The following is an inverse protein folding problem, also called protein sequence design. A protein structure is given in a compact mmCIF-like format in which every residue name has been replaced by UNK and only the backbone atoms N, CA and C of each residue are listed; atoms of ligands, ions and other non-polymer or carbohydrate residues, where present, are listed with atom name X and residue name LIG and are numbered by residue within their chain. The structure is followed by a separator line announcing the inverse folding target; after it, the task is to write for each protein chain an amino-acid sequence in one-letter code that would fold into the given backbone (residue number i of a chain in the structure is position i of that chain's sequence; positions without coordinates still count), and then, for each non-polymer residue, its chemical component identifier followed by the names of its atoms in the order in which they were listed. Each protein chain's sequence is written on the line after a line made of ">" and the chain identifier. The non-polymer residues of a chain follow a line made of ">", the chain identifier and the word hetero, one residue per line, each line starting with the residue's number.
data_IF_552546304345
#
_entry.id   IF_552546304345
#
_cell.length_a   1.000
_cell.length_b   1.000
_cell.length_c   1.000
_cell.angle_alpha   90.00
_cell.angle_beta   90.00
_cell.angle_gamma   90.00
#
_symmetry.space_group_name_H-M   'P 1'
#
loop_
_entity.id
_entity.type
_entity.pdbx_description
1 polymer ?
#
# COMPACT_ATOMS: atom_id res chain seq x y z
N UNK A 1 -7.34 39.54 10.53
CA UNK A 1 -6.43 38.19 11.33
C UNK A 1 -7.53 37.27 10.89
N UNK A 2 -8.42 37.08 9.74
CA UNK A 2 -9.43 36.23 9.61
C UNK A 2 -8.97 34.76 8.13
N UNK A 3 -8.43 35.44 7.59
CA UNK A 3 -8.53 34.65 5.94
C UNK A 3 -6.86 34.02 6.17
N UNK A 4 -6.41 33.77 6.85
CA UNK A 4 -4.50 33.36 6.92
C UNK A 4 -5.29 31.40 7.15
N UNK A 5 -6.45 31.18 7.89
CA UNK A 5 -6.44 29.65 8.47
C UNK A 5 -6.96 28.88 7.29
N UNK A 6 -7.16 29.29 6.65
CA UNK A 6 -8.45 28.21 5.28
C UNK A 6 -7.11 27.46 4.74
N UNK A 7 -6.49 28.94 4.23
CA UNK A 7 -5.06 28.76 2.94
C UNK A 7 -4.44 27.22 3.17
N UNK A 8 -3.87 27.56 4.67
CA UNK A 8 -2.62 27.23 4.76
C UNK A 8 -3.39 25.29 5.64
N UNK A 9 -4.65 24.94 5.64
CA UNK A 9 -5.37 23.88 5.54
C UNK A 9 -5.49 23.10 4.52
N UNK A 10 -5.16 23.99 3.28
CA UNK A 10 -5.17 23.18 1.80
C UNK A 10 -3.68 22.57 1.86
N UNK A 11 -2.55 22.84 2.38
CA UNK A 11 -1.18 22.38 2.38
C UNK A 11 -1.38 20.81 2.69
N UNK A 12 -1.75 20.63 3.75
CA UNK A 12 -1.66 18.84 4.35
C UNK A 12 -3.03 18.11 3.45
N UNK A 13 -3.75 18.89 2.97
CA UNK A 13 -5.03 18.29 2.11
C UNK A 13 -4.19 17.87 1.09
N UNK A 14 -3.05 18.87 0.32
CA UNK A 14 -2.51 18.43 -0.88
C UNK A 14 -2.00 17.08 -0.86
N UNK A 15 -0.99 16.90 0.22
CA UNK A 15 -0.42 15.41 0.59
C UNK A 15 -1.85 14.58 0.70
N UNK A 16 -2.44 14.79 1.45
CA UNK A 16 -3.57 13.58 1.36
C UNK A 16 -4.43 13.16 -0.13
N UNK A 17 -4.57 13.53 -1.39
CA UNK A 17 -4.63 13.64 -2.60
C UNK A 17 -3.61 12.94 -3.47
N UNK A 18 -2.15 13.72 -3.13
CA UNK A 18 -1.19 12.64 -3.63
C UNK A 18 -0.78 11.26 -3.31
N UNK A 19 -0.98 10.94 -2.03
CA UNK A 19 -0.90 9.62 -0.86
C UNK A 19 -2.38 9.03 -1.43
N UNK A 20 -3.17 9.65 -2.04
CA UNK A 20 -4.51 8.86 -2.80
C UNK A 20 -4.55 8.45 -3.71
N UNK A 21 -3.98 9.27 -4.49
CA UNK A 21 -3.37 9.18 -6.24
C UNK A 21 -2.23 8.36 -5.98
N UNK A 22 -1.20 8.13 -5.55
CA UNK A 22 -0.23 6.91 -5.08
C UNK A 22 -0.65 5.51 -4.75
N UNK A 23 -2.02 5.57 -4.32
CA UNK A 23 -2.00 3.98 -3.70
C UNK A 23 -2.75 3.82 -5.38
N UNK A 24 -2.76 2.07 -5.38
CA UNK A 24 -2.86 0.98 -6.93
C UNK A 24 -4.61 1.18 -6.88
N UNK A 25 -5.14 1.91 -8.70
CA UNK A 25 -4.11 1.83 -9.46
C UNK A 25 -3.14 3.43 -9.77
N UNK A 26 -2.23 3.54 -9.23
CA UNK A 26 -1.62 4.81 -9.23
C UNK A 26 -1.22 5.40 -10.71
N UNK A 27 -1.19 6.73 -10.77
CA UNK A 27 -1.33 7.17 -12.94
C UNK A 27 0.15 7.50 -12.84
N UNK A 28 0.73 7.47 -12.15
CA UNK A 28 2.47 7.58 -12.01
C UNK A 28 3.34 7.50 -11.13
N UNK A 29 4.42 6.69 -11.54
CA UNK A 29 5.73 6.00 -10.19
C UNK A 29 6.22 7.56 -9.34
N UNK A 30 6.24 8.54 -9.63
CA UNK A 30 6.66 9.58 -9.09
C UNK A 30 5.73 10.26 -7.91
N UNK A 31 4.31 9.69 -7.83
CA UNK A 31 3.39 10.09 -7.20
C UNK A 31 4.47 10.26 -5.43
N UNK A 32 4.60 8.65 -4.73
CA UNK A 32 5.51 8.49 -3.74
C UNK A 32 6.28 8.96 -3.30
N UNK A 33 7.00 9.44 -4.24
CA UNK A 33 8.65 10.37 -4.06
C UNK A 33 8.11 11.42 -4.01
N UNK A 34 7.08 12.25 -4.17
CA UNK A 34 6.52 14.06 -3.64
C UNK A 34 5.22 13.66 -2.86
N UNK A 35 4.46 12.72 -2.83
CA UNK A 35 3.19 12.75 -1.58
C UNK A 35 3.02 13.49 -0.55
N UNK A 36 4.11 13.29 0.49
CA UNK A 36 5.06 13.74 1.76
C UNK A 36 5.30 15.58 2.01
N UNK A 37 5.45 15.72 0.32
CA UNK A 37 5.82 17.08 0.67
C UNK A 37 5.35 18.29 0.87
N UNK A 38 4.22 18.25 0.61
CA UNK A 38 3.10 19.66 1.28
C UNK A 38 3.27 18.91 2.45
N UNK A 39 3.11 17.95 3.25
CA UNK A 39 2.85 18.06 4.83
C UNK A 39 4.09 18.28 5.71
N UNK A 40 4.98 17.51 4.80
CA UNK A 40 6.45 17.98 5.60
C UNK A 40 7.10 19.04 5.00
N UNK A 41 6.42 20.43 4.23
CA UNK A 41 6.78 21.67 4.63
C UNK A 41 5.86 22.46 5.23
N UNK A 42 4.29 21.93 5.51
CA UNK A 42 3.76 22.94 6.42
C UNK A 42 4.07 21.75 8.37
N UNK A 43 4.59 21.25 8.42
CA UNK A 43 5.02 20.63 9.38
C UNK A 43 6.61 21.67 9.81
N UNK A 44 7.25 22.24 8.99
CA UNK A 44 8.75 22.84 9.22
C UNK A 44 8.02 23.99 9.27
N UNK A 45 7.23 24.85 8.62
CA UNK A 45 6.48 26.07 8.78
C UNK A 45 5.89 26.50 10.10
N UNK A 46 5.64 25.23 10.96
CA UNK A 46 4.43 25.44 11.93
C UNK A 46 5.14 25.56 13.29
N UNK A 47 6.64 25.47 13.62
CA UNK A 47 7.80 24.82 14.94
C UNK A 47 7.49 26.17 15.62
N UNK A 48 6.91 27.67 15.39
CA UNK A 48 7.28 28.50 16.04
C UNK A 48 5.49 28.65 16.61
N UNK A 49 4.60 28.35 16.45
CA UNK A 49 3.09 28.79 16.33
C UNK A 49 3.25 28.21 18.20
N UNK A 50 1.99 28.77 19.33
CA UNK A 50 1.96 28.87 20.18
C UNK A 50 0.59 27.24 20.73
N UNK A 51 0.05 26.90 19.11
CA UNK A 51 -0.61 25.45 19.21
C UNK A 51 0.43 24.37 18.25
N UNK A 52 1.19 24.68 17.80
CA UNK A 52 1.80 24.01 16.90
C UNK A 52 2.02 22.28 16.69
N UNK A 53 1.84 21.71 18.01
CA UNK A 53 1.77 20.60 18.17
C UNK A 53 0.41 19.84 17.85
N UNK A 54 -1.13 20.83 18.34
CA UNK A 54 -2.03 20.22 17.96
C UNK A 54 -2.70 20.76 15.96
N UNK A 55 -1.31 21.63 16.02
CA UNK A 55 -1.83 21.92 14.43
C UNK A 55 -1.08 21.03 13.47
N UNK A 56 -0.10 20.02 14.07
CA UNK A 56 0.87 18.67 13.54
C UNK A 56 -0.36 17.83 13.55
N UNK A 57 -0.78 17.59 14.51
CA UNK A 57 -1.61 16.56 14.77
C UNK A 57 -3.17 16.61 13.63
N UNK A 58 -3.87 17.58 13.96
CA UNK A 58 -4.81 18.17 12.56
C UNK A 58 -4.28 17.68 11.08
N UNK A 59 -3.26 17.89 10.90
CA UNK A 59 -2.69 18.26 9.34
C UNK A 59 -2.42 16.78 9.18
N UNK A 60 -2.34 15.78 10.14
CA UNK A 60 -1.65 14.52 9.94
C UNK A 60 -3.01 13.70 9.60
N UNK A 61 -3.60 14.09 10.67
CA UNK A 61 -5.48 13.55 10.23
C UNK A 61 -6.21 14.11 9.15
N UNK A 62 -6.01 15.16 8.83
CA UNK A 62 -6.69 15.62 7.61
C UNK A 62 -5.93 15.02 6.30
N UNK A 63 -4.51 14.86 5.78
CA UNK A 63 -4.50 14.39 5.45
C UNK A 63 -4.57 12.84 4.84
N UNK A 64 -4.25 11.68 6.23
CA UNK A 64 -4.56 10.45 6.37
C UNK A 64 -6.01 10.70 6.10
N UNK A 65 -6.76 11.19 6.56
CA UNK A 65 -8.37 11.36 5.86
C UNK A 65 -9.20 10.92 4.73
N UNK A 66 -8.45 11.98 4.01
CA UNK A 66 -8.39 11.79 2.55
C UNK A 66 -7.60 10.41 1.56
N UNK A 67 -6.41 10.41 2.33
CA UNK A 67 -5.74 9.05 1.87
C UNK A 67 -6.48 7.65 2.22
N UNK A 68 -6.96 7.73 3.11
CA UNK A 68 -7.84 6.36 3.84
C UNK A 68 -9.00 6.04 3.14
N UNK A 69 -9.83 7.67 2.94
CA UNK A 69 -11.20 7.70 2.38
C UNK A 69 -10.80 7.02 1.11
N UNK A 70 -10.32 7.55 0.24
CA UNK A 70 -10.19 6.92 -0.79
C UNK A 70 -9.58 5.41 -1.12
N UNK A 71 -8.49 5.05 -0.52
CA UNK A 71 -7.93 3.45 -0.73
C UNK A 71 -9.01 2.32 -0.06
N UNK A 72 -10.17 3.38 1.09
CA UNK A 72 -11.00 2.35 1.91
C UNK A 72 -12.53 2.64 1.40
N UNK A 73 -12.74 3.43 0.04
CA UNK A 73 -14.11 3.83 -0.71
C UNK A 73 -14.85 2.41 -0.97
N UNK A 74 -14.47 1.05 -0.77
CA UNK A 74 -14.96 -0.20 -1.34
C UNK A 74 -15.65 -0.88 0.22
N UNK A 75 -15.21 -0.04 1.36
CA UNK A 75 -15.31 -0.81 2.66
C UNK A 75 -16.78 -1.10 3.14
N UNK A 76 -17.27 0.54 3.21
CA UNK A 76 -18.53 -0.01 3.46
C UNK A 76 -19.72 -0.04 2.82
N UNK A 77 -19.57 -0.27 1.37
CA UNK A 77 -20.42 -1.73 0.28
C UNK A 77 -20.02 -3.28 0.66
N UNK A 78 -18.99 -3.68 1.04
CA UNK A 78 -18.52 -4.84 1.32
C UNK A 78 -19.50 -5.03 2.59
N UNK A 79 -19.09 -4.25 3.48
CA UNK A 79 -19.97 -4.40 4.91
C UNK A 79 -21.37 -4.33 4.89
N UNK A 80 -21.73 -3.70 3.99
CA UNK A 80 -23.70 -3.08 4.11
C UNK A 80 -23.87 -4.30 3.56
N UNK A 81 -22.99 -5.25 2.37
CA UNK A 81 -23.94 -6.48 1.96
C UNK A 81 -23.47 -8.05 3.00
N UNK A 82 -22.82 -7.74 3.74
CA UNK A 82 -22.30 -8.90 5.00
C UNK A 82 -23.26 -8.32 6.26
N UNK A 83 -23.22 -7.23 6.87
CA UNK A 83 -23.79 -7.25 8.36
C UNK A 83 -24.86 -5.63 8.38
N UNK A 84 -25.11 -5.35 6.91
CA UNK A 84 -26.15 -3.98 6.79
C UNK A 84 -25.49 -2.94 7.21
N UNK A 85 -26.47 -2.02 6.44
CA UNK A 85 -25.38 -0.56 5.93
C UNK A 85 -24.85 0.02 7.26
N UNK A 86 -26.13 -0.10 8.31
CA UNK A 86 -25.86 0.80 9.90
C UNK A 86 -24.36 0.23 9.88
N UNK A 87 -24.12 -0.48 9.77
CA UNK A 87 -22.79 -1.85 10.60
C UNK A 87 -21.28 -1.31 9.45
N UNK A 88 -22.03 -1.54 8.34
CA UNK A 88 -20.74 -1.34 7.53
C UNK A 88 -20.03 0.42 7.03
N UNK A 89 -21.62 1.76 7.27
CA UNK A 89 -20.76 3.23 7.75
C UNK A 89 -20.22 3.12 8.81
N UNK A 90 -21.05 2.26 10.03
CA UNK A 90 -20.10 2.36 11.54
C UNK A 90 -18.93 2.42 11.39
N UNK A 91 -18.72 0.96 10.85
CA UNK A 91 -16.92 0.67 10.92
C UNK A 91 -15.66 0.93 10.51
N UNK A 92 -16.60 1.81 9.11
CA UNK A 92 -15.90 2.70 8.00
C UNK A 92 -15.79 3.79 9.07
N UNK A 93 -16.30 4.85 9.41
CA UNK A 93 -16.12 5.58 10.15
C UNK A 93 -15.07 5.26 11.09
N UNK A 94 -15.55 4.82 11.75
CA UNK A 94 -14.37 3.69 13.11
C UNK A 94 -12.93 3.60 12.34
N UNK A 95 -12.83 2.80 11.74
CA UNK A 95 -11.36 2.44 11.06
C UNK A 95 -10.70 3.58 10.43
N UNK A 96 -11.66 4.86 9.81
CA UNK A 96 -11.46 5.98 8.78
C UNK A 96 -10.58 6.82 9.70
N UNK A 97 -11.89 6.87 11.15
CA UNK A 97 -10.88 7.92 12.13
C UNK A 97 -9.20 7.10 13.19
N UNK A 98 -9.58 5.91 13.31
CA UNK A 98 -8.34 5.24 13.92
C UNK A 98 -7.07 5.53 12.59
N UNK A 99 -7.30 5.17 11.27
CA UNK A 99 -5.89 5.47 10.52
C UNK A 99 -5.12 6.90 10.70
N UNK A 100 -6.80 7.98 10.42
CA UNK A 100 -6.39 9.18 10.36
C UNK A 100 -5.89 9.84 12.12
N UNK A 101 -6.31 9.42 12.63
CA UNK A 101 -5.32 9.48 14.16
C UNK A 101 -4.16 8.90 13.84
N UNK A 102 -3.77 7.77 13.73
CA UNK A 102 -2.58 7.44 13.38
C UNK A 102 -1.74 7.82 12.25
N UNK A 103 -2.21 8.60 11.39
CA UNK A 103 -1.01 9.69 10.85
C UNK A 103 -0.74 11.13 11.18
N UNK A 104 -2.11 11.43 12.27
CA UNK A 104 -1.79 12.28 12.87
C UNK A 104 -0.75 12.40 14.19
N UNK A 105 -0.96 11.14 15.09
CA UNK A 105 0.47 10.59 15.77
C UNK A 105 1.97 10.56 14.94
N UNK A 106 1.56 10.40 13.76
CA UNK A 106 2.89 10.47 12.59
C UNK A 106 3.27 12.10 12.64
N UNK A 107 2.19 12.46 12.32
CA UNK A 107 3.08 14.36 11.97
C UNK A 107 3.36 14.70 13.20
N UNK A 108 2.88 14.45 14.80
CA UNK A 108 2.59 15.21 15.64
C UNK A 108 4.09 14.41 16.00
N UNK A 109 4.96 13.18 16.16
CA UNK A 109 5.84 12.58 16.03
C UNK A 109 6.95 13.25 15.39
N UNK A 110 6.80 13.52 13.70
CA UNK A 110 7.61 14.49 13.11
C UNK A 110 7.66 15.47 13.48
N UNK A 111 6.56 16.54 14.54
CA UNK A 111 6.74 17.47 14.73
C UNK A 111 7.86 18.05 15.96
N UNK A 112 8.04 16.79 16.81
CA UNK A 112 8.19 16.83 18.54
C UNK A 112 9.66 16.38 17.85
N UNK A 113 9.97 15.52 16.98
CA UNK A 113 11.74 14.86 16.57
C UNK A 113 12.00 16.54 16.25
N UNK A 114 11.71 17.22 15.36
CA UNK A 114 11.87 18.71 14.81
C UNK A 114 12.12 19.76 16.28
N UNK A 115 11.18 19.60 17.00
CA UNK A 115 11.14 20.69 17.74
C UNK A 115 11.96 20.47 19.25
N UNK A 116 11.96 19.21 19.34
CA UNK A 116 12.85 18.67 20.77
C UNK A 116 14.22 19.01 20.87
N UNK A 117 14.92 18.69 22.27
CA UNK A 117 15.77 19.15 22.86
C UNK A 117 17.11 18.97 21.85
N UNK A 118 17.03 17.99 20.82
CA UNK A 118 17.42 17.68 19.56
C UNK A 118 17.30 17.59 18.29
N UNK A 119 16.63 19.31 17.70
CA UNK A 119 16.50 18.45 16.66
C UNK A 119 16.65 17.94 15.55
N UNK A 120 16.24 16.67 14.98
CA UNK A 120 16.63 15.98 13.72
C UNK A 120 16.03 17.12 12.51
N UNK A 121 16.76 16.85 11.25
CA UNK A 121 16.36 17.41 10.18
C UNK A 121 15.40 17.03 9.54
N UNK A 122 14.10 17.32 8.92
CA UNK A 122 12.58 16.86 8.16
C UNK A 122 13.00 15.61 7.45
N UNK A 123 14.18 15.24 6.26
CA UNK A 123 14.52 14.26 5.96
C UNK A 123 15.08 12.89 6.89
N UNK A 124 15.54 12.89 8.04
CA UNK A 124 15.47 11.98 9.46
C UNK A 124 14.27 11.70 9.96
N UNK A 125 13.61 12.85 10.50
CA UNK A 125 12.34 12.71 11.02
C UNK A 125 11.15 12.32 10.47
N UNK A 126 10.88 12.37 9.44
CA UNK A 126 9.76 12.32 8.34
C UNK A 126 9.90 10.39 7.88
N UNK A 127 10.87 10.08 7.65
CA UNK A 127 11.09 8.73 7.70
C UNK A 127 10.69 7.64 8.89
N UNK A 128 11.33 8.23 9.90
CA UNK A 128 11.22 7.15 11.04
C UNK A 128 9.54 7.26 12.05
N UNK A 129 9.26 8.47 11.46
CA UNK A 129 7.58 8.24 12.01
C UNK A 129 6.67 8.05 11.10
N UNK A 130 7.07 7.92 9.98
CA UNK A 130 6.28 7.37 9.10
C UNK A 130 6.39 6.11 9.03
N UNK A 131 7.70 5.21 8.76
CA UNK A 131 7.73 4.33 8.84
C UNK A 131 7.73 3.22 10.24
N UNK A 132 7.75 4.06 11.23
CA UNK A 132 6.95 3.83 12.55
C UNK A 132 4.74 3.80 12.40
N UNK A 133 4.56 4.15 11.76
CA UNK A 133 2.73 4.48 11.48
C UNK A 133 2.61 3.34 10.72
N UNK A 134 3.43 2.80 9.58
CA UNK A 134 2.93 1.68 8.54
C UNK A 134 3.53 0.48 9.27
N UNK A 135 4.31 0.17 10.15
CA UNK A 135 5.04 -0.73 10.95
C UNK A 135 4.16 -0.81 12.24
N UNK A 136 3.62 -0.25 12.77
CA UNK A 136 2.52 -0.06 13.68
C UNK A 136 1.36 -0.77 13.54
N UNK A 137 0.85 -0.34 12.04
CA UNK A 137 -0.65 -0.35 11.75
C UNK A 137 -0.11 -1.80 11.29
N UNK A 138 0.51 -2.30 10.28
CA UNK A 138 1.15 -3.81 10.33
C UNK A 138 1.09 -4.74 11.35
N UNK A 139 1.23 -4.65 12.48
CA UNK A 139 1.84 -5.24 13.62
C UNK A 139 1.11 -5.39 15.43
N UNK A 140 -0.36 -4.27 14.89
CA UNK A 140 -1.34 -4.07 15.63
C UNK A 140 -1.51 -5.24 16.43
N UNK A 141 -1.40 -5.48 17.98
CA UNK A 141 -2.09 -7.00 18.42
C UNK A 141 -3.59 -7.22 18.21
N UNK A 142 -4.36 -8.63 18.44
CA UNK A 142 -5.53 -8.93 18.85
C UNK A 142 -6.28 -8.43 17.12
N UNK A 143 -5.47 -8.65 16.44
CA UNK A 143 -5.79 -8.87 14.67
C UNK A 143 -6.40 -7.41 14.55
N UNK A 144 -5.71 -6.51 15.22
CA UNK A 144 -6.19 -4.76 14.84
C UNK A 144 -5.36 -4.44 13.84
N UNK A 145 -4.20 -5.39 13.31
CA UNK A 145 -3.33 -5.50 11.90
C UNK A 145 -4.05 -4.68 10.91
N UNK A 146 -3.83 -3.69 10.16
CA UNK A 146 -4.42 -3.24 9.19
C UNK A 146 -3.55 -2.17 8.63
N UNK A 147 -2.47 -2.94 7.83
CA UNK A 147 -1.18 -2.38 6.94
C UNK A 147 -1.97 -1.90 5.55
N UNK A 148 -2.78 -1.01 5.29
CA UNK A 148 -3.64 -0.93 3.47
C UNK A 148 -3.09 0.35 3.35
N UNK A 149 -2.37 0.40 1.87
CA UNK A 149 -1.89 1.19 1.04
C UNK A 149 -0.76 1.77 1.83
N UNK A 150 0.72 1.15 2.23
CA UNK A 150 1.34 1.50 2.79
C UNK A 150 2.18 2.64 1.23
N UNK A 151 2.51 3.45 1.74
CA UNK A 151 3.72 4.64 0.54
C UNK A 151 4.38 3.62 -0.36
N UNK A 152 5.33 2.41 0.01
CA UNK A 152 5.89 1.68 -0.95
C UNK A 152 4.61 0.94 -2.03
N UNK A 153 3.84 0.85 -1.74
CA UNK A 153 2.78 0.64 -2.56
C UNK A 153 2.57 0.81 -3.82
N UNK A 154 2.41 2.26 -3.60
CA UNK A 154 2.71 3.05 -5.04
C UNK A 154 3.31 2.68 -5.83
N UNK A 155 4.20 2.11 -5.72
CA UNK A 155 5.65 1.82 -6.98
C UNK A 155 5.00 0.16 -7.31
N UNK A 156 3.98 -0.43 -7.13
CA UNK A 156 3.74 -1.84 -7.20
C UNK A 156 3.40 -1.92 -8.61
N UNK A 157 3.45 -0.70 -8.92
CA UNK A 157 3.01 -1.31 -11.03
C UNK A 157 4.24 -1.03 -11.62
N UNK A 158 5.82 -0.82 -11.08
CA UNK A 158 6.41 -0.15 -11.36
C UNK A 158 7.72 -1.41 -10.87
N UNK A 159 8.32 -2.84 -10.97
CA UNK A 159 8.89 -3.63 -9.95
C UNK A 159 10.22 -3.20 -10.07
N UNK A 160 10.28 -2.65 -11.01
CA UNK A 160 12.03 -2.60 -11.57
C UNK A 160 12.49 -1.33 -10.80
N UNK A 161 11.50 0.17 -10.48
CA UNK A 161 11.39 1.15 -9.23
C UNK A 161 11.37 0.62 -7.83
N UNK A 162 10.53 -0.33 -7.66
CA UNK A 162 10.27 -1.29 -6.52
C UNK A 162 11.03 -2.42 -5.83
N UNK A 163 11.89 -2.66 -6.83
CA UNK A 163 12.76 -3.85 -6.79
C UNK A 163 13.84 -3.68 -5.53
N UNK A 164 14.32 -2.29 -4.82
CA UNK A 164 15.11 -2.03 -3.78
C UNK A 164 14.56 -3.26 -2.48
N UNK A 165 12.64 -3.40 -2.86
CA UNK A 165 12.61 -3.99 -1.54
C UNK A 165 12.93 -5.36 -1.50
N UNK A 166 13.67 -6.09 -2.42
CA UNK A 166 14.33 -7.49 -2.33
C UNK A 166 15.45 -7.34 -0.93
N UNK A 167 16.31 -6.31 -0.71
CA UNK A 167 17.28 -5.76 -0.01
C UNK A 167 16.42 -4.96 1.50
N UNK A 168 15.81 -4.45 1.49
CA UNK A 168 15.31 -4.26 2.65
C UNK A 168 14.00 -3.91 3.24
N UNK A 169 13.11 -4.80 2.19
CA UNK A 169 11.79 -4.91 2.32
C UNK A 169 11.22 -3.75 2.21
N UNK A 170 9.63 -3.96 2.05
CA UNK A 170 8.47 -2.58 1.79
C UNK A 170 8.66 -1.82 2.78
N UNK A 171 9.10 -2.02 3.94
CA UNK A 171 9.45 -0.75 5.27
C UNK A 171 10.46 0.08 5.10
N UNK A 172 11.68 -0.64 4.35
CA UNK A 172 13.16 -0.26 4.32
C UNK A 172 12.69 0.77 2.92
N UNK A 173 11.70 0.29 2.03
CA UNK A 173 10.96 1.24 0.98
C UNK A 173 10.16 2.45 1.47
N UNK A 174 9.28 2.21 1.94
CA UNK A 174 8.54 3.19 2.78
C UNK A 174 9.59 4.23 3.73
N UNK A 175 10.63 4.05 4.27
CA UNK A 175 11.55 5.06 4.72
C UNK A 175 12.58 5.56 3.91
N UNK A 176 13.00 5.26 2.61
CA UNK A 176 13.20 5.52 1.59
C UNK A 176 12.88 6.67 1.09
N UNK A 177 11.29 6.36 0.76
CA UNK A 177 10.28 7.60 0.07
C UNK A 177 9.94 8.47 0.92
N UNK A 178 10.15 8.37 1.77
CA UNK A 178 9.98 9.28 2.90
C UNK A 178 11.13 10.72 3.30
N UNK A 179 12.13 9.73 2.96
CA UNK A 179 13.41 10.09 3.09
C UNK A 179 13.81 11.31 1.85
N UNK A 180 13.17 10.92 0.92
CA UNK A 180 13.33 11.98 -0.48
C UNK A 180 12.02 12.35 -0.10
N UNK A 181 11.39 12.66 0.16
CA UNK A 181 10.19 13.33 0.35
C UNK A 181 10.55 14.11 1.26
N UNK A 182 11.02 14.26 2.77
CA UNK A 182 11.54 14.94 3.62
C UNK A 182 12.87 15.90 2.62
N UNK A 183 13.79 15.34 2.29
CA UNK A 183 15.26 16.20 1.38
C UNK A 183 14.26 16.85 0.49
N UNK A 184 13.15 17.06 -0.42
CA UNK A 184 12.23 17.53 -1.30
C UNK A 184 11.34 18.72 -0.50
N UNK A 185 11.46 18.37 0.13
CA UNK A 185 10.47 19.62 1.49
C UNK A 185 11.14 20.75 2.09
N UNK A 186 12.59 19.90 2.60
CA UNK A 186 13.75 21.48 2.31
C UNK A 186 14.38 21.90 2.21
N UNK A 187 14.19 21.39 -0.08
CA UNK A 187 14.36 21.83 -1.02
C UNK A 187 13.72 23.62 -1.71
N UNK A 188 11.90 22.90 -1.03
CA UNK A 188 10.69 23.99 -1.90
C UNK A 188 11.25 24.88 -0.89
N UNK A 189 11.70 24.27 0.95
CA UNK A 189 11.58 25.24 2.18
C UNK A 189 12.32 26.64 1.66
N UNK A 190 13.31 26.00 1.41
CA UNK A 190 14.99 26.89 1.42
C UNK A 190 14.26 27.51 0.21
N UNK A 191 14.10 27.15 -1.21
CA UNK A 191 13.60 28.10 -2.35
C UNK A 191 13.00 28.90 -1.95
N UNK A 192 11.56 28.53 -0.92
CA UNK A 192 10.40 30.16 -0.88
C UNK A 192 10.93 31.17 0.05
N UNK A 193 12.06 30.63 0.71
CA UNK A 193 12.57 31.81 1.24
C UNK A 193 13.86 32.39 0.49
N UNK A 194 14.87 32.31 -0.24
CA UNK A 194 15.67 32.24 -1.02
C UNK A 194 15.08 33.26 -1.97
N UNK A 195 13.95 32.81 -3.02
CA UNK A 195 12.97 33.73 -3.94
C UNK A 195 12.54 35.35 -3.30
N UNK A 196 12.30 35.20 -1.91
CA UNK A 196 12.77 36.69 -0.90
C UNK A 196 14.30 37.19 -0.57
N UNK A 197 15.05 36.37 -0.90
CA UNK A 197 16.38 36.89 -0.59
C UNK A 197 17.63 36.84 -1.00
N UNK A 198 16.68 36.71 -2.61
CA UNK A 198 17.94 36.61 -3.80
C UNK A 198 19.27 35.69 -3.42
N UNK A 199 18.99 34.50 -3.33
CA UNK A 199 20.41 33.60 -3.17
C UNK A 199 19.45 32.09 -3.55
N UNK A 200 19.88 32.21 -5.33
CA UNK A 200 19.16 30.79 -4.93
C UNK A 200 19.95 29.56 -5.10
N UNK A 201 20.92 29.12 -4.73
CA UNK A 201 22.03 28.13 -4.89
C UNK A 201 22.00 27.37 -3.44
N UNK A 202 20.82 27.59 -2.46
CA UNK A 202 20.92 27.04 -0.90
C UNK A 202 19.92 25.99 -1.35
N UNK A 203 18.80 26.10 -2.17
CA UNK A 203 17.77 25.17 -2.49
C UNK A 203 18.31 24.26 -3.75
N UNK A 204 19.63 23.93 -3.97
CA UNK A 204 20.19 22.90 -5.37
C UNK A 204 20.99 21.92 -4.27
N UNK A 205 21.39 21.83 -3.30
CA UNK A 205 21.75 21.08 -2.32
C UNK A 205 20.71 19.92 -1.76
N UNK A 206 19.89 20.53 -1.00
CA UNK A 206 18.91 19.40 -1.05
C UNK A 206 18.51 18.87 -2.25
N UNK A 207 17.96 19.24 -2.78
CA UNK A 207 17.71 19.27 -4.48
C UNK A 207 18.09 17.56 -5.17
N UNK A 208 19.45 17.80 -5.38
CA UNK A 208 20.43 17.37 -5.71
C UNK A 208 20.94 16.17 -4.64
N UNK A 209 20.68 16.20 -3.56
CA UNK A 209 20.86 14.45 -2.59
C UNK A 209 18.73 13.94 -2.24
N UNK A 210 18.29 14.93 -2.54
CA UNK A 210 16.89 14.12 -2.91
C UNK A 210 16.89 13.13 -4.56
N UNK A 211 17.29 14.01 -5.48
CA UNK A 211 17.56 12.98 -6.99
C UNK A 211 18.36 12.21 -6.58
N UNK A 212 19.72 11.92 -5.86
CA UNK A 212 20.95 11.08 -5.49
C UNK A 212 20.18 10.16 -5.12
N UNK A 213 19.63 9.94 -3.78
CA UNK A 213 18.88 9.08 -3.04
C UNK A 213 17.88 8.70 -3.57
N UNK A 214 16.95 9.27 -4.68
CA UNK A 214 16.12 8.80 -4.97
C UNK A 214 16.16 8.06 -6.48
N UNK A 215 17.46 8.31 -7.24
CA UNK A 215 18.02 7.55 -8.05
C UNK A 215 18.19 6.17 -7.89
N UNK A 216 19.79 6.46 -6.75
CA UNK A 216 20.40 5.13 -6.74
C UNK A 216 19.75 3.87 -6.41
N UNK A 217 18.23 3.49 -5.56
CA UNK A 217 18.17 2.60 -5.54
C UNK A 217 17.20 2.12 -6.75
N UNK A 218 17.01 2.92 -7.20
CA UNK A 218 15.88 2.40 -8.04
C UNK A 218 17.15 1.60 -9.28
N UNK A 219 18.20 2.17 -10.04
CA UNK A 219 19.68 1.68 -10.54
C UNK A 219 19.37 0.28 -10.45
N UNK A 220 19.57 0.25 -8.63
CA UNK A 220 19.66 -1.36 -8.59
C UNK A 220 18.51 -2.31 -9.04
N UNK A 221 17.09 -2.08 -8.95
CA UNK A 221 16.05 -2.65 -9.26
C UNK A 221 16.26 -2.55 -11.08
N UNK A 222 16.86 -1.74 -11.84
CA UNK A 222 16.75 -2.08 -13.26
C UNK A 222 17.75 -3.14 -13.35
N UNK A 223 18.93 -3.07 -12.94
CA UNK A 223 20.10 -3.83 -12.85
C UNK A 223 19.76 -5.14 -12.25
N UNK A 224 18.74 -5.47 -11.75
CA UNK A 224 17.92 -6.94 -11.22
C UNK A 224 17.46 -7.40 -12.28
N UNK A 225 16.49 -6.41 -12.66
CA UNK A 225 15.25 -6.35 -13.42
C UNK A 225 16.32 -7.25 -15.13
N UNK A 226 17.29 -6.56 -15.43
CA UNK A 226 17.47 -7.30 -16.56
C UNK A 226 18.55 -8.20 -16.27
N UNK A 227 18.88 -8.81 -15.24
CA UNK A 227 19.48 -10.24 -14.91
C UNK A 227 18.40 -10.96 -14.95
N UNK A 228 17.33 -10.76 -14.60
CA UNK A 228 16.02 -11.78 -15.07
C UNK A 228 15.60 -12.00 -15.90
N UNK A 229 15.55 -10.90 -16.87
CA UNK A 229 15.03 -11.13 -18.16
C UNK A 229 16.05 -11.42 -19.42
N UNK A 230 17.29 -11.12 -19.19
CA UNK A 230 18.17 -11.09 -20.44
C UNK A 230 19.05 -12.79 -20.38
N UNK A 231 19.81 -12.49 -21.14
CA UNK A 231 20.73 -13.85 -21.59
C UNK A 231 21.20 -14.98 -19.81
N UNK A 232 21.56 -14.27 -19.26
CA UNK A 232 21.92 -15.11 -18.14
C UNK A 232 20.40 -15.19 -17.25
N UNK A 233 19.15 -15.22 -17.44
CA UNK A 233 18.28 -15.54 -16.83
C UNK A 233 18.13 -16.88 -16.81
N UNK A 234 17.74 -17.55 -15.56
CA UNK A 234 17.20 -18.89 -15.45
C UNK A 234 16.52 -19.54 -16.55
N UNK A 235 16.54 -20.74 -16.43
CA UNK A 235 15.91 -21.34 -18.01
C UNK A 235 14.25 -21.21 -17.44
N UNK A 236 13.16 -21.48 -17.77
CA UNK A 236 12.20 -21.59 -16.82
C UNK A 236 11.74 -22.74 -16.33
N UNK A 237 11.43 -23.10 -14.86
CA UNK A 237 11.16 -24.46 -14.84
C UNK A 237 10.09 -25.33 -14.22
N UNK A 238 9.04 -24.50 -14.59
CA UNK A 238 7.73 -25.09 -15.16
C UNK A 238 6.86 -24.18 -15.73
N UNK A 239 5.92 -24.77 -16.54
CA UNK A 239 4.44 -23.47 -16.45
C UNK A 239 3.17 -23.66 -15.47
N UNK A 240 3.09 -22.70 -15.05
CA UNK A 240 1.63 -22.79 -13.69
C UNK A 240 0.29 -21.95 -14.32
N UNK A 241 -0.86 -22.47 -14.44
CA UNK A 241 -2.09 -22.03 -15.36
C UNK A 241 -2.79 -21.76 -13.91
N UNK A 242 -3.19 -20.35 -13.53
CA UNK A 242 -3.88 -19.86 -12.70
C UNK A 242 -5.23 -19.45 -13.43
N UNK A 243 -6.26 -20.51 -12.28
CA UNK A 243 -7.89 -20.12 -13.10
C UNK A 243 -8.60 -19.01 -12.42
N UNK A 244 -9.14 -18.18 -12.72
CA UNK A 244 -9.85 -17.52 -12.11
C UNK A 244 -11.49 -18.15 -12.34
N UNK A 245 -12.35 -18.09 -11.38
CA UNK A 245 -13.36 -18.77 -11.32
C UNK A 245 -14.24 -18.04 -11.63
N UNK A 246 -15.75 -18.18 -12.37
CA UNK A 246 -16.67 -17.09 -12.59
C UNK A 246 -18.12 -17.76 -11.81
N UNK A 247 -17.64 -17.60 -9.92
CA UNK A 247 -18.62 -17.92 -9.33
C UNK A 247 -19.73 -16.59 -8.80
N UNK A 248 -20.71 -16.67 -9.21
CA UNK A 248 -21.55 -15.47 -8.57
C UNK A 248 -21.90 -15.47 -7.06
N UNK A 249 -21.37 -13.70 -6.77
CA UNK A 249 -21.54 -13.31 -5.70
C UNK A 249 -22.95 -13.47 -4.77
N UNK A 250 -22.90 -14.43 -3.37
CA UNK A 250 -24.03 -13.90 -2.79
C UNK A 250 -24.27 -15.70 -2.75
N UNK A 251 -23.93 -16.72 -3.40
CA UNK A 251 -24.04 -18.16 -2.86
C UNK A 251 -23.76 -18.80 -1.70
N UNK A 252 -24.82 -19.82 -1.39
CA UNK A 252 -24.45 -19.67 0.48
C UNK A 252 -23.24 -20.75 0.21
N UNK A 253 -22.91 -20.69 1.29
CA UNK A 253 -21.19 -21.75 1.66
C UNK A 253 -21.52 -22.89 0.77
N UNK A 254 -22.50 -24.10 0.99
CA UNK A 254 -22.74 -25.27 0.70
C UNK A 254 -23.03 -25.42 -0.47
N UNK A 255 -24.03 -24.42 -0.88
CA UNK A 255 -24.02 -24.63 -2.90
C UNK A 255 -22.96 -23.88 -3.29
N UNK A 256 -21.80 -22.61 -2.70
CA UNK A 256 -20.80 -22.36 -3.11
C UNK A 256 -19.53 -23.40 -3.58
N UNK A 257 -19.33 -24.67 -2.88
CA UNK A 257 -18.13 -25.69 -2.87
C UNK A 257 -18.72 -26.30 -4.35
N UNK A 258 -19.94 -26.68 -4.40
CA UNK A 258 -19.96 -27.47 -5.48
C UNK A 258 -20.54 -26.29 -6.94
N UNK A 259 -20.52 -25.38 -6.88
CA UNK A 259 -20.95 -24.04 -7.98
C UNK A 259 -19.14 -23.76 -8.06
N UNK A 260 -18.53 -23.57 -7.68
CA UNK A 260 -16.83 -23.78 -7.73
C UNK A 260 -16.00 -24.40 -8.21
N UNK A 261 -16.50 -26.17 -7.99
CA UNK A 261 -15.51 -27.33 -8.65
C UNK A 261 -16.39 -27.22 -9.93
N UNK A 262 -17.33 -27.10 -10.05
CA UNK A 262 -18.53 -27.02 -11.56
C UNK A 262 -17.54 -26.15 -12.26
N UNK A 263 -17.31 -24.92 -11.59
CA UNK A 263 -16.83 -23.80 -12.73
C UNK A 263 -15.17 -23.93 -12.92
N UNK A 264 -14.42 -24.99 -11.74
CA UNK A 264 -13.52 -25.15 -11.48
C UNK A 264 -12.86 -26.07 -13.20
N UNK A 265 -13.82 -27.43 -13.17
CA UNK A 265 -14.11 -28.16 -14.17
C UNK A 265 -14.19 -27.65 -15.54
N UNK A 266 -15.07 -27.04 -15.76
CA UNK A 266 -15.20 -26.38 -16.70
C UNK A 266 -14.28 -25.75 -17.52
N UNK A 267 -13.48 -24.80 -16.89
CA UNK A 267 -12.32 -23.88 -16.96
C UNK A 267 -11.62 -25.02 -17.40
N UNK A 268 -11.04 -26.31 -16.39
CA UNK A 268 -9.96 -27.20 -16.80
C UNK A 268 -10.59 -28.24 -18.13
N UNK A 269 -11.63 -28.33 -18.14
CA UNK A 269 -12.06 -29.01 -19.87
C UNK A 269 -11.27 -27.82 -20.79
N UNK A 270 -11.40 -26.95 -20.91
CA UNK A 270 -10.70 -25.73 -22.27
C UNK A 270 -8.85 -25.92 -22.29
N UNK A 271 -8.08 -26.52 -20.97
CA UNK A 271 -6.51 -26.65 -20.48
C UNK A 271 -6.23 -27.82 -21.15
N UNK A 272 -7.21 -28.99 -21.47
CA UNK A 272 -6.58 -30.10 -22.08
C UNK A 272 -5.13 -30.01 -23.23
N UNK A 273 -5.51 -28.95 -23.91
CA UNK A 273 -4.42 -28.33 -25.26
C UNK A 273 -2.75 -27.79 -24.70
N UNK A 274 -2.28 -26.96 -23.59
CA UNK A 274 -0.90 -26.65 -23.08
C UNK A 274 -0.34 -27.33 -22.53
N UNK A 275 1.43 -27.44 -22.67
CA UNK A 275 2.14 -27.88 -22.11
C UNK A 275 1.82 -27.24 -20.03
N UNK A 276 1.17 -27.64 -19.52
CA UNK A 276 1.01 -27.13 -18.20
C UNK A 276 1.54 -27.75 -17.14
N UNK A 277 2.69 -27.77 -15.93
CA UNK A 277 3.29 -28.55 -15.00
C UNK A 277 2.28 -28.13 -13.71
N UNK A 278 1.56 -27.20 -13.26
CA UNK A 278 0.67 -27.34 -12.59
C UNK A 278 -0.45 -25.89 -12.76
N UNK A 279 -1.67 -26.62 -12.17
CA UNK A 279 -2.89 -25.43 -11.77
C UNK A 279 -3.28 -24.71 -10.65
N UNK A 280 -3.42 -23.99 -10.39
CA UNK A 280 -4.07 -23.27 -9.66
C UNK A 280 -5.51 -22.96 -9.08
N UNK A 281 -6.09 -22.96 -8.43
CA UNK A 281 -7.25 -22.69 -8.31
C UNK A 281 -7.73 -21.82 -7.40
N UNK A 282 -8.80 -20.64 -6.82
CA UNK A 282 -8.60 -19.82 -5.87
C UNK A 282 -8.85 -20.44 -4.66
N UNK A 283 -8.58 -19.65 -3.78
CA UNK A 283 -9.39 -19.13 -2.51
C UNK A 283 -11.05 -20.18 -2.32
N UNK A 284 -10.71 -20.63 -1.24
CA UNK A 284 -12.21 -21.34 -1.19
C UNK A 284 -12.74 -22.04 -2.05
N UNK A 285 -11.85 -22.06 -2.79
CA UNK A 285 -12.75 -23.34 -3.95
C UNK A 285 -13.49 -24.52 -3.61
N UNK A 286 -12.74 -25.10 -2.64
CA UNK A 286 -13.74 -26.02 -1.29
C UNK A 286 -14.05 -25.48 -0.21
N UNK A 287 -15.11 -24.60 -0.10
CA UNK A 287 -15.58 -24.17 0.95
C UNK A 287 -16.34 -24.59 2.60
N UNK A 288 -16.15 -25.82 2.26
CA UNK A 288 -16.51 -26.64 3.54
C UNK A 288 -15.44 -27.56 4.12
N UNK A 289 -15.19 -28.20 4.94
CA UNK A 289 -14.41 -29.23 5.79
C UNK A 289 -13.85 -30.50 4.77
N UNK A 290 -12.85 -30.07 4.18
CA UNK A 290 -12.49 -31.32 3.02
C UNK A 290 -12.57 -32.73 3.46
N UNK A 291 -12.75 -33.03 4.51
CA UNK A 291 -12.53 -34.09 5.52
C UNK A 291 -14.57 -34.58 6.09
N UNK A 292 -15.13 -33.62 5.33
CA UNK A 292 -16.59 -34.07 5.67
C UNK A 292 -16.93 -34.78 4.10
N UNK A 293 -18.78 -35.47 4.34
CA UNK A 293 -18.66 -36.56 3.42
C UNK A 293 -19.06 -35.01 2.04
N UNK A 294 -19.06 -34.14 2.33
CA UNK A 294 -19.38 -33.13 1.43
C UNK A 294 -18.17 -32.41 0.95
N UNK A 295 -17.13 -32.79 1.86
CA UNK A 295 -15.76 -32.07 1.22
C UNK A 295 -15.40 -32.90 0.56
N UNK A 296 -15.27 -34.22 1.19
CA UNK A 296 -14.56 -35.65 0.54
C UNK A 296 -14.68 -35.86 -1.46
N UNK A 297 -16.69 -35.79 -1.31
CA UNK A 297 -17.03 -36.19 -2.71
C UNK A 297 -16.33 -34.94 -3.62
N UNK A 298 -16.01 -33.79 -3.27
CA UNK A 298 -15.91 -32.59 -4.07
C UNK A 298 -14.55 -32.58 -4.43
N UNK A 299 -13.40 -33.18 -3.18
CA UNK A 299 -11.99 -33.37 -3.20
C UNK A 299 -12.04 -34.35 -4.49
N UNK A 300 -12.24 -35.43 -3.97
CA UNK A 300 -12.29 -36.44 -5.10
C UNK A 300 -12.75 -36.58 -6.53
N UNK A 301 -13.61 -35.33 -7.16
CA UNK A 301 -13.92 -34.87 -8.63
C UNK A 301 -12.57 -34.16 -9.27
N UNK A 302 -11.87 -33.12 -8.16
CA UNK A 302 -11.13 -32.52 -8.65
C UNK A 302 -9.49 -33.75 -8.40
N UNK A 303 -9.45 -34.61 -7.68
CA UNK A 303 -8.29 -35.42 -8.13
C UNK A 303 -8.68 -36.53 -9.54
N UNK A 304 -9.89 -36.91 -9.78
CA UNK A 304 -10.06 -37.38 -11.01
C UNK A 304 -9.67 -36.72 -11.58
N UNK A 305 -10.47 -35.38 -11.88
CA UNK A 305 -9.94 -34.20 -13.20
C UNK A 305 -8.27 -34.20 -12.62
N UNK A 306 -7.72 -34.14 -12.05
CA UNK A 306 -6.17 -33.92 -12.06
C UNK A 306 -5.82 -35.36 -12.83
N UNK A 307 -5.65 -36.11 -12.23
CA UNK A 307 -5.63 -37.72 -13.13
C UNK A 307 -5.52 -37.93 -14.41
N UNK A 308 -7.21 -36.80 -14.74
CA UNK A 308 -7.21 -37.24 -16.57
C UNK A 308 -6.31 -36.32 -17.30
N UNK A 309 -5.53 -35.14 -16.39
CA UNK A 309 -5.09 -34.11 -17.12
C UNK A 309 -4.10 -34.65 -17.06
N UNK A 310 -3.11 -35.33 -16.00
CA UNK A 310 -1.72 -35.85 -15.77
C UNK A 310 -1.25 -34.58 -15.32
N UNK A 311 -2.08 -33.63 -14.62
CA UNK A 311 -1.44 -32.10 -13.93
C UNK A 311 -1.97 -32.26 -12.35
N UNK A 312 -0.60 -31.61 -11.60
CA UNK A 312 -1.54 -31.56 -10.26
C UNK A 312 -1.69 -30.02 -10.44
N UNK A 313 -3.30 -30.22 -9.29
CA UNK A 313 -3.95 -29.09 -8.97
C UNK A 313 -3.66 -28.50 -7.22
N UNK A 314 -3.61 -27.36 -7.47
CA UNK A 314 -2.84 -26.55 -6.20
C UNK A 314 -4.72 -25.89 -5.44
N UNK A 315 -5.16 -26.40 -4.77
CA UNK A 315 -6.68 -25.85 -4.25
C UNK A 315 -6.93 -25.25 -3.47
N UNK A 316 -7.76 -23.87 -3.31
CA UNK A 316 -7.72 -23.51 -1.84
C UNK A 316 -8.97 -23.77 -1.28
N UNK A 317 -8.93 -24.61 -0.04
CA UNK A 317 -10.16 -25.00 0.91
C UNK A 317 -10.29 -24.34 2.02
N UNK A 318 -11.66 -24.72 3.17
CA UNK A 318 -11.47 -24.11 4.61
C UNK A 318 -10.52 -24.50 4.91
N UNK A 319 -9.66 -23.84 5.89
CA UNK A 319 -8.72 -24.70 7.10
C UNK A 319 -9.60 -24.94 8.41
N UNK A 320 -9.07 -26.22 8.85
CA UNK A 320 -9.73 -26.97 9.96
C UNK A 320 -9.22 -27.14 10.91
#
# INVERSE_FOLDING_TARGET
>A
MGTQRPQRALVPLASGVLLAAATPPAPSPLLPFVALVPLAVYLMGTRTEARAALAAIRAGMLAGAVQHSWGLRWLPFTLTAVAGPAVGWLVFAAVLGLLAGATGAAAWGTHRLLTGRRPLPVALALPITWTALEWGLAHLPFGLAFPWSPLGLGLARWPEMLGPAELIGVGGVTAWLACVNGLLAVSVNRASVSLRARGAGMALVPGAAALLVGVLPVTWGFTRASTLSGEVAPPPVGRVTAVALAVPPGVADLDWTATAVDAAERALGGLAEGPTDLVVLPEMTVAVDPASPTGESQVERLRDRAAQLGVPLLVGTLGV
#
